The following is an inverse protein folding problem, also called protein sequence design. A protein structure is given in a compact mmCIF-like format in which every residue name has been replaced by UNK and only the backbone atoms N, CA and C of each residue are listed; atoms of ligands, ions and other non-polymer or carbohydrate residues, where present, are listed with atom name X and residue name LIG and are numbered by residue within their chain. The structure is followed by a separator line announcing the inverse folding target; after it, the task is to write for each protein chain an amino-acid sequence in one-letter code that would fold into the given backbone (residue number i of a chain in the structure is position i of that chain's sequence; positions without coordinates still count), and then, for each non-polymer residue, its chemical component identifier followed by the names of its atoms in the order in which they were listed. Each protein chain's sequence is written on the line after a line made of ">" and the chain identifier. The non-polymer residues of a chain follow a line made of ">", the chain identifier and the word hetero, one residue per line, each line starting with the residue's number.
data_IF_545384465383
#
_entry.id   IF_545384465383
#
_cell.length_a   1.000
_cell.length_b   1.000
_cell.length_c   1.000
_cell.angle_alpha   90.00
_cell.angle_beta   90.00
_cell.angle_gamma   90.00
#
_symmetry.space_group_name_H-M   'P 1'
#
loop_
_entity.id
_entity.type
_entity.pdbx_description
1 polymer ?
#
# COMPACT_ATOMS: atom_id res chain seq x y z
N UNK A 1 99.69 -3.14 -15.49
CA UNK A 1 98.18 -2.45 -16.29
C UNK A 1 97.66 -1.45 -15.65
N UNK A 2 98.21 0.21 -15.96
CA UNK A 2 97.46 0.73 -15.60
C UNK A 2 96.82 1.61 -14.32
N UNK A 3 97.33 2.35 -13.18
CA UNK A 3 96.68 2.84 -11.87
C UNK A 3 95.39 4.03 -12.11
N UNK A 4 95.35 5.28 -11.46
CA UNK A 4 93.87 5.57 -10.57
C UNK A 4 93.69 6.83 -10.83
N UNK A 5 92.79 7.25 -10.38
CA UNK A 5 92.36 8.83 -10.34
C UNK A 5 91.09 9.05 -9.17
N UNK A 6 91.41 9.90 -7.89
CA UNK A 6 90.56 10.51 -7.36
C UNK A 6 89.74 11.67 -7.43
N UNK A 7 88.73 11.59 -7.02
CA UNK A 7 87.57 12.46 -7.17
C UNK A 7 86.82 13.05 -5.45
N UNK A 8 87.50 14.24 -4.58
CA UNK A 8 87.17 14.83 -3.44
C UNK A 8 85.97 15.81 -3.54
N UNK A 9 85.14 15.51 -2.54
CA UNK A 9 84.55 17.16 -2.27
C UNK A 9 83.15 16.84 -1.23
N UNK A 10 83.80 17.47 -0.07
CA UNK A 10 83.02 18.60 0.64
C UNK A 10 82.15 18.38 1.65
N UNK A 11 82.08 18.96 2.45
CA UNK A 11 81.32 19.16 3.86
C UNK A 11 81.04 20.62 3.36
N UNK A 12 79.90 20.94 3.88
CA UNK A 12 79.31 22.40 4.29
C UNK A 12 77.72 21.84 4.87
N UNK A 13 77.67 22.22 6.02
CA UNK A 13 76.95 22.47 7.01
C UNK A 13 75.98 23.65 6.39
N UNK A 14 74.53 23.52 6.73
CA UNK A 14 73.60 24.32 7.21
C UNK A 14 72.54 25.49 6.20
N UNK A 15 71.75 25.64 6.50
CA UNK A 15 70.77 25.21 7.67
C UNK A 15 68.95 25.33 7.06
N UNK A 16 68.19 25.46 7.81
CA UNK A 16 66.90 25.18 7.53
C UNK A 16 66.16 26.38 7.53
N UNK A 17 65.41 25.53 6.43
CA UNK A 17 64.05 26.43 6.05
C UNK A 17 62.94 25.64 5.90
N UNK A 18 61.83 25.43 6.76
CA UNK A 18 60.42 25.37 6.73
C UNK A 18 59.60 24.41 5.45
N UNK A 19 59.54 22.86 5.50
CA UNK A 19 58.67 23.06 4.52
C UNK A 19 56.95 23.06 5.27
N UNK A 20 56.32 23.47 4.92
CA UNK A 20 54.42 23.57 4.73
C UNK A 20 54.08 22.17 4.39
N UNK A 21 53.85 21.46 5.51
CA UNK A 21 53.06 20.10 5.75
C UNK A 21 51.64 20.79 4.88
N UNK A 22 51.24 20.08 4.18
CA UNK A 22 50.06 19.89 3.25
C UNK A 22 48.96 19.10 3.84
N UNK A 23 48.46 19.16 4.58
CA UNK A 23 48.16 17.77 5.29
C UNK A 23 46.67 17.74 4.60
N UNK A 24 46.61 16.88 3.52
CA UNK A 24 44.98 16.21 3.05
C UNK A 24 44.47 15.75 4.41
N UNK A 25 43.08 15.94 4.73
CA UNK A 25 42.18 15.83 5.40
C UNK A 25 41.80 14.53 4.70
N UNK A 26 41.87 13.28 4.70
CA UNK A 26 40.86 12.45 3.72
C UNK A 26 39.37 12.67 4.60
N UNK A 27 38.37 13.03 4.08
CA UNK A 27 36.82 13.16 4.49
C UNK A 27 36.58 11.76 5.05
N UNK A 28 36.73 11.28 5.64
CA UNK A 28 36.22 10.12 6.54
C UNK A 28 34.88 10.04 6.33
N UNK A 29 34.28 9.27 5.08
CA UNK A 29 32.78 9.27 4.91
C UNK A 29 32.12 8.37 6.61
N UNK A 30 30.87 9.18 7.61
CA UNK A 30 31.01 8.43 8.20
C UNK A 30 29.10 7.84 8.09
N UNK A 31 29.88 6.76 8.43
CA UNK A 31 28.70 5.39 8.19
C UNK A 31 27.46 5.96 9.14
N UNK A 32 26.37 5.97 7.98
CA UNK A 32 24.70 6.28 8.63
C UNK A 32 24.60 5.25 9.66
N UNK A 33 24.71 5.50 10.66
CA UNK A 33 23.95 4.48 11.79
C UNK A 33 22.58 3.93 10.76
N UNK A 34 22.29 2.98 10.19
CA UNK A 34 21.27 2.63 9.72
C UNK A 34 19.85 2.60 10.59
N UNK A 35 19.26 3.34 10.47
CA UNK A 35 17.78 3.35 11.44
C UNK A 35 17.11 2.03 11.06
N UNK A 36 16.83 1.53 12.14
CA UNK A 36 16.08 0.04 11.83
C UNK A 36 14.68 0.08 11.34
N UNK A 37 14.32 -0.66 10.56
CA UNK A 37 12.62 0.07 9.90
C UNK A 37 12.18 -0.14 10.84
N UNK A 38 11.75 -1.29 12.06
CA UNK A 38 10.62 -1.72 12.58
C UNK A 38 10.66 -0.26 13.82
N UNK A 39 12.01 0.50 14.09
CA UNK A 39 11.52 1.86 14.89
C UNK A 39 11.28 2.71 14.19
N UNK A 40 11.48 2.89 12.76
CA UNK A 40 10.74 3.74 12.42
C UNK A 40 9.17 3.71 11.90
N UNK A 41 8.83 2.53 12.05
CA UNK A 41 7.52 1.93 11.59
C UNK A 41 6.51 2.59 13.20
N UNK A 42 7.57 2.24 14.19
CA UNK A 42 6.63 2.39 15.69
C UNK A 42 6.63 4.07 15.71
N UNK A 43 7.38 4.43 15.48
CA UNK A 43 7.52 5.89 15.19
C UNK A 43 6.39 6.84 14.90
N UNK A 44 6.40 6.24 13.20
CA UNK A 44 5.27 6.81 12.22
C UNK A 44 3.59 6.27 12.92
N UNK A 45 3.43 5.09 13.45
CA UNK A 45 2.51 4.64 13.98
C UNK A 45 2.34 5.34 15.32
N UNK A 46 3.09 5.88 16.79
CA UNK A 46 2.44 6.35 17.43
C UNK A 46 2.39 7.81 16.86
N UNK A 47 2.89 8.42 15.62
CA UNK A 47 2.52 9.53 15.30
C UNK A 47 1.39 9.82 14.81
N UNK A 48 0.57 8.64 14.05
CA UNK A 48 -0.24 8.54 13.37
C UNK A 48 -1.66 8.46 14.48
N UNK A 49 -1.18 7.97 15.11
CA UNK A 49 -1.94 8.00 16.68
C UNK A 49 -2.33 8.57 16.85
N UNK A 50 -1.48 10.26 17.46
CA UNK A 50 -1.36 11.76 18.02
C UNK A 50 -1.83 12.07 17.07
N UNK A 51 -1.83 12.32 15.90
CA UNK A 51 -2.42 13.12 14.62
C UNK A 51 -3.75 12.68 15.27
N UNK A 52 -4.61 11.73 15.55
CA UNK A 52 -5.92 11.27 16.07
C UNK A 52 -6.14 12.25 16.87
N UNK A 53 -5.37 13.25 17.67
CA UNK A 53 -6.65 13.80 18.94
C UNK A 53 -6.47 15.27 18.70
N UNK A 54 -6.34 16.17 17.68
CA UNK A 54 -6.17 17.40 17.35
C UNK A 54 -7.68 18.46 16.47
N UNK A 55 -8.44 18.66 16.91
CA UNK A 55 -9.35 19.52 15.86
C UNK A 55 -10.50 18.99 16.07
N UNK A 56 -11.46 19.73 16.39
CA UNK A 56 -13.33 19.73 16.12
C UNK A 56 -13.84 20.71 15.22
N UNK A 57 -14.49 20.49 14.09
CA UNK A 57 -15.00 21.50 14.01
C UNK A 57 -15.46 20.61 12.37
N UNK A 58 -17.10 20.86 12.05
CA UNK A 58 -17.99 21.00 11.09
C UNK A 58 -17.80 19.55 9.90
N UNK A 59 -19.04 18.44 10.37
CA UNK A 59 -19.06 17.34 9.56
C UNK A 59 -19.93 17.81 8.50
N UNK A 60 -19.26 18.05 7.34
CA UNK A 60 -20.04 18.56 6.14
C UNK A 60 -20.43 16.94 5.92
N UNK A 61 -21.84 16.51 5.35
CA UNK A 61 -22.09 15.33 4.73
C UNK A 61 -21.35 14.24 3.70
N UNK A 62 -20.98 13.20 3.62
CA UNK A 62 -20.18 12.22 2.68
C UNK A 62 -21.32 12.29 1.81
N UNK A 63 -21.30 12.26 0.77
CA UNK A 63 -21.82 11.87 -0.72
C UNK A 63 -22.54 9.65 -0.30
N UNK A 64 -23.47 9.39 -0.06
CA UNK A 64 -24.35 9.15 -0.09
C UNK A 64 -25.72 8.65 0.20
N UNK A 65 -26.23 7.83 0.45
CA UNK A 65 -27.81 7.72 0.33
C UNK A 65 -28.26 8.38 2.54
N UNK A 66 -29.17 9.13 2.61
CA UNK A 66 -29.52 9.37 3.97
C UNK A 66 -29.58 8.35 4.55
N UNK A 67 -28.97 8.69 5.87
CA UNK A 67 -29.36 7.70 6.79
C UNK A 67 -30.48 6.54 6.69
N UNK A 68 -30.61 5.28 7.20
CA UNK A 68 -31.60 4.38 7.06
C UNK A 68 -32.21 3.80 5.54
N UNK A 69 -31.39 4.24 4.07
CA UNK A 69 -31.69 4.12 2.94
C UNK A 69 -30.51 3.59 2.32
N UNK A 70 -31.21 2.56 1.26
CA UNK A 70 -30.33 1.84 0.45
C UNK A 70 -30.18 2.93 -0.99
N UNK A 71 -28.96 2.24 -1.52
CA UNK A 71 -28.37 2.46 -2.65
C UNK A 71 -28.18 1.12 -3.84
N UNK A 72 -28.52 0.75 -5.02
CA UNK A 72 -28.70 -0.30 -5.96
C UNK A 72 -28.17 0.59 -7.10
N UNK A 73 -27.31 -0.68 -7.24
CA UNK A 73 -26.77 -0.24 -8.50
C UNK A 73 -25.60 -1.75 -9.13
N UNK A 74 -25.59 -1.10 -10.57
CA UNK A 74 -24.64 -2.39 -11.14
C UNK A 74 -23.24 -1.67 -11.74
N UNK A 75 -21.82 -2.12 -11.62
CA UNK A 75 -21.02 -1.62 -12.24
C UNK A 75 -19.90 -2.87 -12.87
N UNK A 76 -19.20 -2.51 -13.60
CA UNK A 76 -18.01 -3.17 -13.65
C UNK A 76 -16.60 -3.03 -13.09
N UNK A 77 -15.95 -3.89 -12.83
CA UNK A 77 -14.30 -3.59 -12.15
C UNK A 77 -13.60 -4.50 -13.36
N UNK A 78 -12.23 -3.90 -13.36
CA UNK A 78 -10.93 -4.17 -14.33
C UNK A 78 -9.86 -3.95 -13.09
N UNK A 79 -9.18 -5.30 -13.02
CA UNK A 79 -7.79 -4.94 -12.35
C UNK A 79 -6.85 -6.30 -12.85
N UNK A 80 -5.48 -5.24 -13.31
CA UNK A 80 -4.19 -5.88 -13.73
C UNK A 80 -3.95 -7.14 -12.23
N UNK A 81 -3.53 -8.00 -12.99
CA UNK A 81 -2.67 -9.07 -12.41
C UNK A 81 -1.09 -8.66 -12.02
N UNK A 82 -0.50 -8.73 -11.04
CA UNK A 82 0.69 -8.92 -10.72
C UNK A 82 1.52 -9.93 -11.41
N UNK A 83 0.95 -11.31 -11.52
CA UNK A 83 1.29 -12.54 -11.64
C UNK A 83 1.82 -13.02 -12.70
N UNK A 84 2.82 -13.79 -12.87
CA UNK A 84 3.69 -13.76 -14.23
C UNK A 84 2.74 -14.47 -15.57
N UNK A 85 2.74 -13.49 -16.39
CA UNK A 85 1.59 -14.33 -17.79
C UNK A 85 0.28 -14.78 -17.59
N UNK A 86 -0.36 -13.62 -16.25
CA UNK A 86 -1.71 -13.54 -16.17
C UNK A 86 -2.17 -12.48 -16.57
N UNK A 87 -3.40 -11.89 -17.09
CA UNK A 87 -3.68 -10.93 -17.81
C UNK A 87 -4.62 -9.74 -16.51
N UNK A 88 -5.26 -8.41 -17.33
CA UNK A 88 -6.38 -8.28 -16.13
C UNK A 88 -7.80 -9.28 -16.01
N UNK A 89 -8.36 -9.04 -15.34
CA UNK A 89 -9.48 -9.46 -15.10
C UNK A 89 -10.37 -8.23 -15.13
N UNK A 90 -11.72 -8.79 -15.92
CA UNK A 90 -13.03 -8.26 -15.95
C UNK A 90 -14.18 -8.91 -14.96
N UNK A 91 -14.75 -8.30 -14.17
CA UNK A 91 -15.82 -8.79 -13.62
C UNK A 91 -17.07 -7.91 -13.38
N UNK A 92 -18.13 -8.05 -13.29
CA UNK A 92 -19.40 -7.29 -12.61
C UNK A 92 -19.43 -7.21 -11.38
N UNK A 93 -20.09 -5.85 -10.81
CA UNK A 93 -20.06 -5.60 -9.10
C UNK A 93 -21.24 -5.04 -9.20
N UNK A 94 -21.79 -5.98 -8.20
CA UNK A 94 -23.09 -4.94 -7.29
C UNK A 94 -22.64 -4.12 -6.24
N UNK A 95 -23.24 -3.18 -6.66
CA UNK A 95 -23.17 -1.89 -6.02
C UNK A 95 -24.31 -2.02 -4.82
N UNK A 96 -24.12 -2.01 -3.68
CA UNK A 96 -25.17 -2.77 -2.50
C UNK A 96 -24.47 -0.78 -1.70
N UNK A 97 -25.06 -0.05 -1.40
CA UNK A 97 -24.95 0.54 -0.62
C UNK A 97 -25.98 0.98 0.76
N UNK A 98 -25.56 0.91 1.71
CA UNK A 98 -26.59 1.00 2.80
C UNK A 98 -25.67 1.96 4.46
N UNK A 99 -26.26 2.71 3.93
CA UNK A 99 -26.11 3.66 5.91
C UNK A 99 -26.75 3.69 6.85
N UNK A 100 -27.14 2.68 7.99
CA UNK A 100 -27.73 3.27 8.86
C UNK A 100 -27.17 3.64 10.13
N UNK A 101 -27.94 4.19 11.49
CA UNK A 101 -27.01 4.48 12.65
C UNK A 101 -25.51 3.71 12.68
N UNK A 102 -25.45 2.49 12.98
CA UNK A 102 -24.48 1.51 12.90
C UNK A 102 -23.98 0.23 11.76
N UNK A 103 -25.26 -0.06 11.35
CA UNK A 103 -24.80 -1.38 10.94
C UNK A 103 -24.64 0.26 9.44
N UNK A 104 -23.86 -0.75 8.65
CA UNK A 104 -23.83 0.17 6.89
C UNK A 104 -23.02 -1.10 5.72
N UNK A 105 -23.06 -1.29 4.77
CA UNK A 105 -22.55 -2.04 3.61
C UNK A 105 -21.92 -0.61 2.58
N UNK A 106 -20.67 -1.14 2.23
CA UNK A 106 -20.45 -0.53 0.96
C UNK A 106 -19.93 -1.43 -0.19
N UNK A 107 -20.30 -1.60 -1.32
CA UNK A 107 -19.79 -2.57 -1.83
C UNK A 107 -20.04 -4.20 -1.49
N UNK A 108 -18.85 -5.02 -1.49
CA UNK A 108 -18.57 -6.04 -0.78
C UNK A 108 -18.29 -6.16 1.01
N UNK A 109 -18.10 -4.75 1.48
CA UNK A 109 -17.91 -4.19 2.87
C UNK A 109 -19.14 -4.29 3.48
N UNK A 110 -19.09 -5.33 4.31
CA UNK A 110 -19.57 -5.26 5.97
C UNK A 110 -19.81 -4.34 6.83
N UNK A 111 -19.69 -3.19 7.70
CA UNK A 111 -19.40 -2.76 9.22
C UNK A 111 -20.39 -2.47 10.24
N UNK A 112 -19.98 -2.46 11.06
CA UNK A 112 -21.07 -1.86 12.51
C UNK A 112 -19.92 -0.86 13.15
N UNK A 113 -20.48 0.80 13.33
CA UNK A 113 -19.78 1.44 13.88
C UNK A 113 -20.00 1.49 15.66
N UNK A 114 -19.59 1.12 15.78
CA UNK A 114 -18.91 0.70 17.71
C UNK A 114 -19.15 2.32 18.18
N UNK A 115 -18.60 3.63 17.48
CA UNK A 115 -18.24 5.05 17.44
C UNK A 115 -18.45 5.87 16.87
N UNK A 116 -19.56 6.52 16.67
CA UNK A 116 -19.69 7.91 15.63
C UNK A 116 -19.61 9.14 16.43
N UNK A 117 -18.56 10.26 16.72
CA UNK A 117 -18.91 11.78 17.46
C UNK A 117 -17.32 12.38 16.76
N UNK A 118 -17.70 13.67 16.72
CA UNK A 118 -16.80 14.48 16.62
C UNK A 118 -15.78 14.74 15.09
N UNK A 119 -16.81 13.49 14.13
CA UNK A 119 -15.91 13.36 13.14
C UNK A 119 -14.87 12.11 13.31
N UNK A 120 -15.29 11.71 14.10
CA UNK A 120 -14.29 10.10 14.72
C UNK A 120 -15.15 9.26 14.18
N UNK A 121 -14.79 7.83 13.53
CA UNK A 121 -15.77 6.76 13.37
C UNK A 121 -14.89 5.51 14.18
N UNK A 122 -15.28 4.62 14.80
CA UNK A 122 -14.13 3.16 15.45
C UNK A 122 -15.39 2.50 14.80
N UNK A 123 -15.23 1.02 14.27
CA UNK A 123 -16.39 0.31 12.88
C UNK A 123 -15.54 -1.58 13.47
N UNK A 124 -15.96 -2.35 13.80
CA UNK A 124 -15.87 -3.36 12.67
C UNK A 124 -16.19 -3.63 11.37
N UNK A 125 -15.55 -3.96 10.94
CA UNK A 125 -15.73 -4.76 9.58
C UNK A 125 -15.47 -6.24 9.40
N UNK A 126 -15.84 -6.34 7.83
CA UNK A 126 -16.00 -7.82 7.38
C UNK A 126 -15.15 -7.26 5.95
N UNK A 127 -14.69 -7.64 4.84
CA UNK A 127 -14.38 -7.29 3.50
C UNK A 127 -13.83 -8.76 3.06
N UNK A 128 -14.50 -8.79 1.22
CA UNK A 128 -13.85 -10.38 0.57
C UNK A 128 -12.54 -9.51 0.08
N UNK A 129 -11.23 -10.53 0.50
CA UNK A 129 -10.50 -10.00 -0.46
C UNK A 129 -10.16 -10.93 -1.94
N UNK A 130 -10.58 -10.27 -3.27
CA UNK A 130 -10.17 -10.72 -4.46
C UNK A 130 -9.08 -11.40 -4.90
N UNK A 131 -8.26 -11.08 -4.15
CA UNK A 131 -6.72 -11.36 -4.66
C UNK A 131 -6.72 -12.78 -4.63
N UNK A 132 -5.50 -13.76 -5.50
CA UNK A 132 -5.41 -15.09 -6.05
C UNK A 132 -4.99 -15.28 -7.37
N UNK A 133 -4.63 -16.83 -7.43
CA UNK A 133 -4.92 -16.99 -9.08
C UNK A 133 -4.72 -18.57 -8.90
N UNK A 134 -5.50 -18.86 -9.97
CA UNK A 134 -4.84 -20.35 -10.34
C UNK A 134 -3.64 -20.75 -10.66
N UNK A 135 -3.38 -22.21 -10.99
CA UNK A 135 -2.56 -22.91 -11.24
C UNK A 135 -1.99 -22.75 -12.60
N UNK A 136 -3.37 -22.65 -13.05
CA UNK A 136 -3.98 -22.45 -14.73
C UNK A 136 -4.09 -21.52 -15.43
N UNK A 137 -4.17 -20.22 -14.43
CA UNK A 137 -4.46 -19.18 -15.14
C UNK A 137 -3.33 -18.42 -16.10
N UNK A 138 -2.23 -18.62 -16.05
CA UNK A 138 -0.67 -19.15 -17.23
C UNK A 138 -0.01 -20.20 -17.00
N UNK A 139 1.06 -20.63 -18.14
CA UNK A 139 1.69 -21.72 -18.53
C UNK A 139 3.15 -21.96 -17.17
N UNK A 140 3.35 -20.05 -17.06
CA UNK A 140 4.45 -19.98 -15.76
C UNK A 140 3.80 -20.39 -14.51
N UNK A 141 2.92 -20.99 -14.32
CA UNK A 141 2.10 -20.76 -12.58
C UNK A 141 1.75 -22.77 -12.97
N UNK A 142 1.75 -23.25 -13.85
CA UNK A 142 1.08 -24.54 -13.88
C UNK A 142 2.21 -25.31 -12.80
N UNK A 143 1.74 -26.42 -12.27
CA UNK A 143 1.63 -26.57 -10.78
C UNK A 143 2.27 -26.09 -9.69
N UNK A 144 1.77 -24.83 -9.17
CA UNK A 144 1.62 -24.21 -8.69
C UNK A 144 -0.10 -24.69 -7.81
N UNK A 145 0.03 -24.53 -6.92
CA UNK A 145 -1.47 -24.75 -6.22
C UNK A 145 -1.87 -23.33 -6.07
N UNK A 146 -3.26 -23.49 -6.29
CA UNK A 146 -4.13 -22.26 -6.32
C UNK A 146 -4.29 -21.61 -5.27
N UNK A 147 -4.20 -19.99 -5.09
CA UNK A 147 -4.43 -18.75 -4.30
C UNK A 147 -5.55 -18.23 -4.09
N UNK A 148 -6.52 -18.43 -3.21
CA UNK A 148 -8.18 -18.00 -2.41
C UNK A 148 -8.15 -16.67 -2.57
N UNK A 149 -8.65 -16.17 -2.68
CA UNK A 149 -9.86 -15.25 -1.96
C UNK A 149 -10.38 -15.28 -0.71
N UNK A 150 -10.21 -14.59 0.35
CA UNK A 150 -10.75 -14.69 1.65
C UNK A 150 -11.45 -13.90 2.61
N UNK A 151 -12.32 -14.25 3.21
CA UNK A 151 -13.50 -13.00 3.83
C UNK A 151 -12.37 -12.62 4.98
N UNK A 152 -11.62 -11.15 5.00
CA UNK A 152 -11.02 -10.45 5.86
C UNK A 152 -12.24 -9.90 7.17
N UNK A 153 -11.68 -9.49 8.25
CA UNK A 153 -12.66 -9.04 9.44
C UNK A 153 -11.20 -8.44 10.19
N UNK A 154 -11.92 -7.52 10.60
CA UNK A 154 -11.11 -6.48 11.77
C UNK A 154 -11.85 -5.11 11.92
N UNK A 155 -10.97 -4.03 12.24
CA UNK A 155 -10.95 -2.78 12.74
C UNK A 155 -10.15 -1.98 12.05
N UNK A 156 -11.71 -0.41 11.86
CA UNK A 156 -11.10 0.72 11.25
C UNK A 156 -11.29 1.89 12.44
N UNK A 157 -10.32 2.77 11.92
CA UNK A 157 -10.70 3.97 13.47
C UNK A 157 -10.31 5.20 11.64
N UNK A 158 -11.31 5.42 11.90
CA UNK A 158 -11.24 7.29 10.97
C UNK A 158 -11.68 8.31 11.31
N UNK A 159 -10.98 9.80 11.48
CA UNK A 159 -11.46 10.83 11.41
C UNK A 159 -11.69 11.75 10.54
N UNK A 160 -12.55 12.69 10.45
CA UNK A 160 -13.05 13.69 9.51
C UNK A 160 -12.56 14.35 9.70
N UNK A 161 -11.97 15.47 8.84
CA UNK A 161 -11.00 16.67 9.42
C UNK A 161 -11.56 18.08 8.18
N UNK A 162 -11.41 19.15 8.19
CA UNK A 162 -11.85 20.16 7.12
C UNK A 162 -10.52 19.85 6.24
N UNK A 163 -9.42 19.38 6.35
CA UNK A 163 -8.83 18.83 5.40
C UNK A 163 -8.76 17.79 4.89
N UNK A 164 -9.11 16.98 5.13
CA UNK A 164 -9.64 15.54 4.61
C UNK A 164 -9.81 14.33 5.59
N UNK A 165 -10.20 13.45 4.75
CA UNK A 165 -10.60 12.00 6.35
C UNK A 165 -9.01 11.40 6.13
N UNK A 166 -8.59 10.79 7.74
CA UNK A 166 -7.68 9.71 7.52
C UNK A 166 -8.09 8.55 8.43
N UNK A 167 -8.02 7.73 7.39
CA UNK A 167 -8.03 6.24 8.00
C UNK A 167 -6.90 4.95 7.85
N UNK A 168 -7.74 4.41 8.72
CA UNK A 168 -6.82 3.03 9.12
C UNK A 168 -7.43 1.82 9.31
N UNK A 169 -7.40 0.97 8.52
CA UNK A 169 -8.00 -0.54 8.92
C UNK A 169 -7.11 -1.63 9.07
N UNK A 170 -7.05 -2.43 10.22
CA UNK A 170 -6.81 -3.44 10.24
C UNK A 170 -7.51 -4.70 10.42
N UNK A 171 -7.07 -5.68 9.22
CA UNK A 171 -7.82 -6.79 8.51
C UNK A 171 -6.79 -7.77 9.01
N UNK A 172 -7.30 -9.12 9.57
CA UNK A 172 -6.93 -10.89 9.68
C UNK A 172 -7.67 -11.24 8.76
N UNK A 173 -7.23 -12.42 8.53
CA UNK A 173 -7.86 -13.51 8.01
C UNK A 173 -8.97 -14.35 9.30
N UNK A 174 -9.95 -14.68 8.04
CA UNK A 174 -11.09 -14.96 9.19
C UNK A 174 -11.20 -16.24 9.07
N UNK A 175 -11.05 -17.48 7.96
CA UNK A 175 -10.94 -18.35 7.84
C UNK A 175 -9.85 -19.20 7.50
N UNK A 176 -8.53 -18.58 7.48
CA UNK A 176 -7.52 -19.37 7.30
C UNK A 176 -6.63 -19.86 6.46
N UNK A 177 -7.15 -19.81 5.33
CA UNK A 177 -6.02 -19.20 4.03
C UNK A 177 -4.66 -18.54 3.93
N UNK A 178 -4.64 -17.32 4.35
CA UNK A 178 -3.59 -17.22 4.81
C UNK A 178 -2.58 -16.62 6.23
N UNK A 179 -3.92 -16.36 6.95
CA UNK A 179 -3.11 -16.37 8.24
C UNK A 179 -2.75 -15.93 8.20
N UNK A 180 -2.62 -14.83 7.62
CA UNK A 180 -1.65 -13.13 7.76
C UNK A 180 -2.74 -11.88 8.21
N UNK A 181 -2.01 -10.66 8.24
CA UNK A 181 -2.51 -9.34 8.75
C UNK A 181 -2.18 -8.35 8.08
N UNK A 182 -2.84 -7.55 7.51
CA UNK A 182 -2.51 -6.16 6.85
C UNK A 182 -3.49 -4.98 7.54
N UNK A 183 -2.66 -3.47 7.29
CA UNK A 183 -2.67 -2.48 8.00
C UNK A 183 -2.54 -1.66 6.33
N UNK A 184 -3.84 -1.21 6.58
CA UNK A 184 -4.13 0.72 5.76
C UNK A 184 -3.59 1.56 6.74
N UNK A 185 -3.05 2.31 6.23
CA UNK A 185 -3.59 4.05 6.53
C UNK A 185 -3.37 4.61 5.15
N UNK A 186 -4.45 5.31 5.17
CA UNK A 186 -4.95 6.21 4.18
C UNK A 186 -5.52 7.53 4.68
N UNK A 187 -4.99 8.55 3.54
CA UNK A 187 -5.33 9.94 3.63
C UNK A 187 -6.64 10.09 2.32
N UNK A 188 -7.45 10.65 2.34
CA UNK A 188 -8.72 11.47 1.17
C UNK A 188 -9.37 12.69 1.37
N UNK A 189 -9.35 13.43 0.14
CA UNK A 189 -9.93 14.33 0.60
C UNK A 189 -10.61 14.73 -0.87
N UNK A 190 -11.80 14.95 -0.13
CA UNK A 190 -13.14 15.44 -1.54
C UNK A 190 -13.71 16.89 -1.57
N UNK A 191 -13.67 17.04 -3.13
CA UNK A 191 -13.84 17.84 -3.46
C UNK A 191 -14.86 17.80 -4.30
N UNK A 192 -15.66 18.95 -4.35
CA UNK A 192 -17.24 18.98 -4.83
C UNK A 192 -17.33 20.24 -6.08
N UNK A 193 -17.84 20.03 -6.84
CA UNK A 193 -18.32 20.59 -8.28
C UNK A 193 -19.86 20.26 -8.26
N UNK A 194 -20.77 20.98 -7.76
CA UNK A 194 -21.83 21.33 -8.08
C UNK A 194 -22.49 19.45 -8.29
N UNK A 195 -22.59 18.89 -8.74
CA UNK A 195 -23.02 17.13 -9.56
C UNK A 195 -21.84 16.49 -9.21
N UNK A 196 -20.54 16.93 -9.66
CA UNK A 196 -19.43 15.90 -9.03
C UNK A 196 -18.97 15.94 -7.89
N UNK A 197 -18.36 14.70 -7.44
CA UNK A 197 -17.77 14.83 -6.19
C UNK A 197 -16.35 13.91 -6.48
N UNK A 198 -15.08 14.35 -6.47
CA UNK A 198 -14.27 14.04 -6.90
C UNK A 198 -13.27 14.01 -5.90
N UNK A 199 -12.73 12.62 -5.38
CA UNK A 199 -12.05 12.18 -4.14
C UNK A 199 -10.66 11.71 -4.60
N UNK A 200 -9.79 12.29 -4.45
CA UNK A 200 -8.32 11.52 -4.89
C UNK A 200 -8.05 10.97 -3.17
N UNK A 201 -7.13 9.97 -3.00
CA UNK A 201 -6.63 9.26 -1.88
C UNK A 201 -5.12 8.53 -1.72
N UNK A 202 -4.70 8.53 -0.92
CA UNK A 202 -3.21 7.88 -0.98
C UNK A 202 -3.35 6.75 0.42
N UNK A 203 -2.26 5.48 0.07
CA UNK A 203 -2.66 4.84 1.04
C UNK A 203 -1.41 4.36 1.18
N UNK A 204 -0.85 3.48 2.67
CA UNK A 204 0.30 2.93 2.98
C UNK A 204 -0.05 1.74 3.60
N UNK A 205 0.23 0.62 3.06
CA UNK A 205 -0.70 -0.71 3.39
C UNK A 205 0.59 -1.62 3.70
N UNK A 206 0.71 -1.90 5.09
CA UNK A 206 1.67 -2.97 5.28
C UNK A 206 1.05 -4.76 5.31
N UNK A 207 1.91 -5.61 4.98
CA UNK A 207 1.10 -6.54 4.84
C UNK A 207 2.14 -7.86 5.26
N UNK A 208 1.50 -8.78 6.72
CA UNK A 208 2.37 -9.85 7.25
C UNK A 208 3.06 -10.58 6.57
N UNK A 209 4.38 -11.11 6.86
CA UNK A 209 4.98 -12.37 6.05
C UNK A 209 4.22 -13.91 5.85
N UNK A 210 3.27 -13.93 6.36
CA UNK A 210 2.09 -14.69 5.79
C UNK A 210 1.20 -14.42 4.64
N UNK A 211 0.72 -13.56 5.21
CA UNK A 211 0.18 -13.28 3.71
C UNK A 211 0.42 -12.87 2.20
N UNK A 212 1.84 -11.90 2.53
CA UNK A 212 2.77 -11.88 1.37
C UNK A 212 3.18 -13.69 0.82
N UNK A 213 3.77 -14.40 1.73
CA UNK A 213 4.34 -15.81 1.52
C UNK A 213 2.92 -16.30 0.59
N UNK A 214 2.03 -16.21 1.50
CA UNK A 214 0.64 -17.05 0.67
C UNK A 214 0.48 -16.67 -0.55
N UNK A 215 0.23 -15.26 -0.60
CA UNK A 215 -0.17 -14.73 -2.26
C UNK A 215 1.07 -14.82 -3.46
N UNK A 216 2.16 -14.67 -2.52
CA UNK A 216 3.76 -14.65 -3.65
C UNK A 216 4.85 -15.24 -3.38
N UNK A 217 4.63 -16.73 -2.76
CA UNK A 217 5.48 -17.51 -2.15
C UNK A 217 5.41 -18.39 -2.88
N UNK A 218 6.42 -19.51 -3.27
CA UNK A 218 6.72 -20.97 -4.20
C UNK A 218 7.24 -21.69 -3.12
N UNK A 219 6.68 -22.56 -2.83
CA UNK A 219 7.03 -23.62 -1.90
C UNK A 219 7.70 -24.87 -2.39
N UNK A 220 8.39 -25.21 -1.53
CA UNK A 220 9.31 -26.57 -1.96
C UNK A 220 8.71 -27.25 -3.09
N UNK A 221 7.34 -27.66 -3.05
CA UNK A 221 6.94 -28.73 -3.76
C UNK A 221 6.93 -27.77 -5.18
N UNK A 222 6.49 -26.46 -5.42
CA UNK A 222 6.31 -25.82 -6.57
C UNK A 222 7.16 -25.31 -7.20
N UNK A 223 8.64 -25.85 -6.61
CA UNK A 223 9.43 -25.09 -7.34
C UNK A 223 10.26 -25.56 -8.53
N UNK A 224 10.80 -25.02 -9.45
CA UNK A 224 11.11 -25.50 -10.79
C UNK A 224 12.30 -24.86 -11.42
N UNK A 225 13.30 -25.25 -12.38
CA UNK A 225 14.34 -24.87 -12.88
C UNK A 225 14.34 -23.11 -12.80
N UNK A 226 13.21 -22.86 -13.18
CA UNK A 226 12.43 -21.33 -13.51
C UNK A 226 12.16 -20.57 -12.65
N UNK A 227 11.13 -21.36 -11.69
CA UNK A 227 10.32 -20.64 -10.86
C UNK A 227 11.03 -21.12 -9.50
N UNK A 228 12.53 -20.80 -8.76
CA UNK A 228 12.66 -21.52 -7.86
C UNK A 228 11.98 -21.22 -6.40
N UNK A 229 12.50 -21.53 -5.45
CA UNK A 229 11.54 -21.32 -4.12
C UNK A 229 11.74 -20.00 -3.54
N UNK A 230 11.09 -19.42 -3.22
CA UNK A 230 10.91 -18.20 -2.63
C UNK A 230 9.99 -18.15 -1.50
N UNK A 231 10.69 -17.45 -0.57
CA UNK A 231 9.38 -17.11 0.68
C UNK A 231 9.24 -15.61 1.08
N UNK A 232 7.94 -15.46 0.88
CA UNK A 232 7.67 -13.97 0.90
C UNK A 232 7.99 -13.38 2.64
N UNK A 233 8.78 -12.34 2.83
CA UNK A 233 8.73 -11.24 3.91
C UNK A 233 7.19 -10.55 3.90
N UNK A 234 7.24 -9.68 5.11
CA UNK A 234 6.85 -9.06 5.22
C UNK A 234 6.84 -7.38 4.51
N UNK A 235 6.07 -7.01 3.85
CA UNK A 235 5.35 -5.93 2.61
C UNK A 235 4.83 -4.28 3.00
N UNK A 236 5.56 -3.48 2.37
CA UNK A 236 5.07 -2.13 2.58
C UNK A 236 4.47 -1.51 1.31
N UNK A 237 3.24 -1.31 1.24
CA UNK A 237 2.64 -1.15 -0.71
C UNK A 237 1.81 0.43 -0.79
N UNK A 238 2.29 0.59 -1.55
CA UNK A 238 1.85 2.44 -1.58
C UNK A 238 0.71 2.06 -2.65
N UNK A 239 -0.12 2.75 -2.38
CA UNK A 239 -1.38 3.01 -3.25
C UNK A 239 -1.97 4.25 -3.57
N UNK A 240 -2.26 5.10 -5.09
CA UNK A 240 -2.72 6.38 -4.90
C UNK A 240 -4.34 5.55 -5.73
N UNK A 241 -5.59 6.68 -5.24
CA UNK A 241 -6.27 6.41 -5.99
C UNK A 241 -7.32 7.83 -6.38
N UNK A 242 -8.19 7.25 -7.24
CA UNK A 242 -9.33 8.67 -7.40
C UNK A 242 -10.52 7.97 -7.59
N UNK A 243 -11.27 8.68 -6.83
CA UNK A 243 -13.27 8.33 -6.67
C UNK A 243 -13.76 9.25 -7.75
N UNK A 244 -14.37 9.26 -8.14
CA UNK A 244 -15.71 10.65 -8.78
C UNK A 244 -16.81 9.85 -9.14
N UNK A 245 -17.84 10.93 -8.42
CA UNK A 245 -19.51 10.56 -8.62
C UNK A 245 -19.82 11.38 -8.80
N UNK A 246 -20.32 11.74 -10.09
CA UNK A 246 -21.01 12.25 -10.43
C UNK A 246 -22.68 11.88 -10.76
N UNK A 247 -23.91 12.83 -9.82
CA UNK A 247 -25.06 13.35 -9.68
C UNK A 247 -25.32 13.05 -11.58
N UNK A 248 -26.39 12.44 -11.24
CA UNK A 248 -27.28 12.91 -12.93
C UNK A 248 -28.56 13.66 -12.94
N UNK A 249 -28.94 13.17 -11.28
CA UNK A 249 -30.55 13.77 -11.03
C UNK A 249 -30.13 13.11 -8.99
N UNK A 250 -31.33 14.14 -8.95
CA UNK A 250 -31.65 13.97 -6.83
C UNK A 250 -31.59 12.29 -6.70
N UNK A 251 -31.65 11.15 -7.75
CA UNK A 251 -32.01 9.31 -7.21
C UNK A 251 -30.65 8.76 -8.32
N UNK A 252 -30.22 9.23 -8.97
CA UNK A 252 -29.03 8.65 -10.11
C UNK A 252 -27.89 9.38 -9.72
N UNK A 253 -26.42 8.03 -9.60
CA UNK A 253 -25.32 8.86 -9.43
C UNK A 253 -24.13 7.96 -10.47
N UNK A 254 -23.28 8.01 -11.19
CA UNK A 254 -22.14 7.47 -11.56
C UNK A 254 -21.51 7.44 -10.67
N UNK A 255 -20.48 6.03 -10.32
CA UNK A 255 -19.59 6.03 -9.48
C UNK A 255 -18.24 5.55 -10.69
N UNK A 256 -17.41 6.49 -10.70
CA UNK A 256 -15.93 5.64 -11.24
C UNK A 256 -14.55 5.58 -9.88
N UNK A 257 -14.38 4.77 -10.20
CA UNK A 257 -12.91 4.93 -9.43
C UNK A 257 -11.65 4.09 -10.23
N UNK A 258 -10.44 4.59 -9.88
CA UNK A 258 -9.07 3.92 -10.74
C UNK A 258 -8.27 4.07 -9.61
N UNK A 259 -7.27 3.35 -9.06
CA UNK A 259 -6.20 3.12 -8.35
C UNK A 259 -4.87 2.60 -8.90
N UNK A 260 -3.72 2.78 -8.35
CA UNK A 260 -2.61 2.42 -8.59
C UNK A 260 -2.04 1.68 -7.84
N UNK A 261 -1.75 0.71 -8.12
CA UNK A 261 -0.71 0.23 -6.20
C UNK A 261 1.08 0.04 -7.14
N UNK A 262 1.51 -0.10 -6.39
CA UNK A 262 2.60 -0.44 -6.30
C UNK A 262 3.91 -0.95 -5.39
N UNK A 263 3.72 -2.34 -5.80
CA UNK A 263 4.51 -3.79 -5.65
C UNK A 263 5.72 -3.15 -5.26
N UNK A 264 6.13 -3.84 -3.63
CA UNK A 264 7.94 -3.75 -3.27
C UNK A 264 8.54 -4.24 -3.66
N UNK A 265 9.87 -4.98 -3.28
CA UNK A 265 10.52 -5.49 -3.85
C UNK A 265 10.63 -6.62 -3.03
N UNK A 266 10.33 -7.02 -1.80
CA UNK A 266 9.71 -8.05 -1.31
C UNK A 266 8.40 -8.88 -1.91
N UNK A 267 7.73 -7.87 -2.72
CA UNK A 267 6.48 -9.24 -3.77
C UNK A 267 7.52 -9.30 -4.82
N UNK A 268 7.85 -8.09 -5.62
CA UNK A 268 8.61 -7.88 -7.19
C UNK A 268 9.76 -8.80 -7.20
N UNK A 269 10.75 -9.37 -6.13
CA UNK A 269 11.68 -10.40 -6.39
C UNK A 269 11.21 -11.43 -6.26
N UNK A 270 9.51 -11.76 -6.06
CA UNK A 270 9.01 -13.40 -6.48
C UNK A 270 9.30 -13.78 -7.59
N UNK A 271 9.44 -15.13 -8.09
CA UNK A 271 9.95 -15.48 -9.70
C UNK A 271 8.50 -15.08 -10.32
N UNK A 272 7.53 -15.26 -8.95
CA UNK A 272 5.95 -15.36 -10.20
C UNK A 272 5.76 -14.05 -10.09
N UNK A 273 5.92 -13.20 -9.78
CA UNK A 273 5.55 -11.75 -10.39
C UNK A 273 6.41 -10.95 -11.51
N UNK A 274 5.82 -10.58 -12.12
CA UNK A 274 6.65 -9.72 -13.54
C UNK A 274 5.94 -8.14 -13.45
N UNK A 275 5.06 -7.97 -12.79
CA UNK A 275 4.45 -6.61 -12.89
C UNK A 275 4.83 -5.68 -11.69
N UNK A 276 5.41 -4.47 -11.30
CA UNK A 276 5.37 -3.58 -10.22
C UNK A 276 4.30 -3.00 -9.90
N UNK A 277 3.28 -2.94 -10.94
CA UNK A 277 2.35 -2.15 -10.72
C UNK A 277 0.67 -2.89 -11.10
N UNK A 278 0.05 -2.55 -9.94
CA UNK A 278 -0.93 -3.12 -10.30
C UNK A 278 -2.35 -1.68 -10.25
N UNK A 279 -2.85 -1.49 -11.68
CA UNK A 279 -3.87 -0.64 -11.74
C UNK A 279 -5.46 -1.76 -11.70
N UNK A 280 -6.25 -0.72 -11.31
CA UNK A 280 -7.58 -1.20 -11.02
C UNK A 280 -8.40 -0.17 -11.24
N UNK A 281 -9.90 -0.71 -12.33
CA UNK A 281 -10.98 0.44 -12.47
C UNK A 281 -12.10 0.16 -11.99
N UNK A 282 -12.51 0.96 -11.91
CA UNK A 282 -14.06 0.19 -11.73
C UNK A 282 -14.95 1.59 -12.44
N UNK A 283 -16.06 1.07 -12.86
CA UNK A 283 -17.45 2.05 -13.56
C UNK A 283 -18.92 1.67 -13.07
N UNK A 284 -20.02 2.05 -12.37
CA UNK A 284 -20.89 1.50 -12.03
C UNK A 284 -22.32 2.97 -11.68
N UNK A 285 -23.18 2.38 -12.25
CA UNK A 285 -24.11 3.24 -11.94
C UNK A 285 -25.16 2.98 -10.85
N UNK A 286 -25.86 3.87 -9.65
CA UNK A 286 -26.47 3.52 -8.57
C UNK A 286 -27.81 4.49 -8.54
N UNK A 287 -28.64 3.72 -7.95
CA UNK A 287 -29.82 4.22 -7.85
C UNK A 287 -30.07 4.61 -6.41
N UNK A 288 -30.04 5.80 -5.94
CA UNK A 288 -30.64 5.91 -4.49
C UNK A 288 -31.97 6.33 -4.23
N UNK A 289 -32.76 5.70 -3.14
CA UNK A 289 -34.17 5.69 -2.74
C UNK A 289 -34.31 6.86 -1.65
#
# INVERSE_FOLDING_TARGET
>A
MVIPRLGKKIDRSMPTMGKRERTMELISVRETRGLNPGMLFRQVFLALVLLLVANSAMAEGAPGPPPGKWSLGIGAGVSSSPYRGVGSETMPFPLLVYRGERLFFRGIELGYRLLQQNGYEIAVLAKYRFQGYDGHDSSYLRGMEDRQGTLEGGLQASRKTAYGQFRLTLLGDLFGEHKGYEADAAYSKSFHFEKLIVKPAISVIWQSSQLVDYYYGVTRQEETATRPFYKGDWSVLTQVGLTAIYMLNGQWAINARASMTRLPDEIVNSPIVDDRMVASGFVGVIYRF
#
